data_IF_042198484984
#
_entry.id   IF_042198484984
#
_cell.length_a   1.000
_cell.length_b   1.000
_cell.length_c   1.000
_cell.angle_alpha   90.00
_cell.angle_beta   90.00
_cell.angle_gamma   90.00
#
_symmetry.space_group_name_H-M   'P 1'
#
loop_
_entity.id
_entity.type
_entity.pdbx_description
1 polymer ?
#
# COMPACT_ATOMS: atom_id res chain seq x y z
N UNK A 1 -27.46 41.17 -15.87
CA UNK A 1 -26.11 40.95 -16.44
C UNK A 1 -26.44 39.27 -15.52
N UNK A 2 -26.01 38.13 -16.70
CA UNK A 2 -26.28 36.91 -16.58
C UNK A 2 -24.74 36.80 -16.28
N UNK A 3 -24.63 35.80 -15.11
CA UNK A 3 -23.26 34.51 -15.21
C UNK A 3 -23.79 33.31 -15.07
N UNK A 4 -23.47 32.66 -15.60
CA UNK A 4 -23.56 30.92 -14.95
C UNK A 4 -22.60 30.64 -15.06
N UNK A 5 -22.35 30.42 -12.85
CA UNK A 5 -21.45 29.59 -12.29
C UNK A 5 -21.50 29.14 -12.61
N UNK A 6 -20.22 27.63 -13.37
CA UNK A 6 -19.93 26.48 -13.53
C UNK A 6 -19.37 25.92 -12.22
N UNK A 7 -20.65 25.27 -11.69
CA UNK A 7 -20.14 24.18 -10.95
C UNK A 7 -19.56 23.33 -11.16
N UNK A 8 -18.91 23.31 -10.98
CA UNK A 8 -17.78 21.98 -11.56
C UNK A 8 -17.94 20.91 -10.47
N UNK A 9 -19.07 20.13 -11.18
CA UNK A 9 -19.78 18.69 -10.27
C UNK A 9 -18.69 18.03 -9.87
N UNK A 10 -17.77 17.59 -9.13
CA UNK A 10 -17.53 16.63 -8.28
C UNK A 10 -17.72 15.36 -9.02
N UNK A 11 -16.97 14.43 -9.35
CA UNK A 11 -17.69 13.46 -10.20
C UNK A 11 -18.05 12.35 -9.11
N UNK A 12 -19.33 11.47 -9.04
CA UNK A 12 -19.96 11.05 -8.36
C UNK A 12 -19.35 9.38 -7.92
N UNK A 13 -19.03 9.17 -6.91
CA UNK A 13 -18.44 8.12 -6.82
C UNK A 13 -19.00 6.89 -7.70
N UNK A 14 -20.06 6.63 -8.14
CA UNK A 14 -20.50 5.93 -9.02
C UNK A 14 -19.79 6.06 -10.36
N UNK A 15 -19.31 6.88 -11.19
CA UNK A 15 -18.79 7.54 -11.80
C UNK A 15 -17.25 7.84 -11.73
N UNK A 16 -17.05 7.46 -10.88
CA UNK A 16 -15.45 6.71 -10.29
C UNK A 16 -15.13 5.32 -10.75
N UNK A 17 -16.05 4.90 -10.09
CA UNK A 17 -16.13 3.17 -10.24
C UNK A 17 -16.55 2.31 -11.19
N UNK A 18 -17.23 3.25 -11.98
CA UNK A 18 -17.67 3.01 -13.04
C UNK A 18 -15.99 3.40 -14.20
N UNK A 19 -15.47 4.16 -14.24
CA UNK A 19 -14.18 4.39 -14.34
C UNK A 19 -13.09 3.48 -14.21
N UNK A 20 -12.78 3.39 -13.33
CA UNK A 20 -11.98 2.21 -12.49
C UNK A 20 -12.06 1.04 -13.12
N UNK A 21 -13.46 0.21 -13.40
CA UNK A 21 -13.67 -0.67 -13.91
C UNK A 21 -13.20 -0.78 -15.04
N UNK A 22 -13.87 0.41 -16.19
CA UNK A 22 -13.11 0.25 -17.37
C UNK A 22 -11.72 0.81 -17.67
N UNK A 23 -10.98 1.14 -16.68
CA UNK A 23 -9.38 1.36 -17.09
C UNK A 23 -8.99 -0.32 -16.56
N UNK A 24 -9.41 -0.77 -15.87
CA UNK A 24 -9.09 -2.24 -15.31
C UNK A 24 -9.48 -3.22 -16.33
N UNK A 25 -10.72 -3.18 -16.59
CA UNK A 25 -10.96 -4.09 -17.94
C UNK A 25 -10.44 -4.13 -19.29
N UNK A 26 -9.64 -2.55 -19.38
CA UNK A 26 -9.26 -2.75 -20.92
C UNK A 26 -7.22 -2.95 -19.99
N UNK A 27 -6.88 -2.67 -18.88
CA UNK A 27 -5.60 -3.39 -18.43
C UNK A 27 -5.40 -5.12 -18.49
N UNK A 28 -6.68 -5.49 -18.91
CA UNK A 28 -6.52 -6.73 -18.59
C UNK A 28 -6.80 -7.45 -19.81
N UNK A 29 -7.49 -6.47 -20.75
CA UNK A 29 -7.70 -7.17 -22.31
C UNK A 29 -6.42 -6.95 -22.88
N UNK A 30 -5.61 -5.80 -22.81
CA UNK A 30 -4.02 -5.66 -23.39
C UNK A 30 -3.24 -6.45 -22.58
N UNK A 31 -3.58 -7.01 -21.59
CA UNK A 31 -2.18 -8.19 -20.86
C UNK A 31 -3.03 -9.74 -21.27
N UNK A 32 -4.00 -10.14 -22.03
CA UNK A 32 -4.42 -11.50 -22.66
C UNK A 32 -3.72 -11.81 -24.04
N UNK A 33 -2.46 -11.67 -24.09
CA UNK A 33 -1.65 -12.11 -25.21
C UNK A 33 -0.06 -12.82 -24.69
N UNK A 34 -0.39 -13.39 -23.45
CA UNK A 34 0.57 -14.64 -22.89
C UNK A 34 0.36 -15.75 -21.92
N UNK A 35 0.20 -16.63 -22.19
CA UNK A 35 -0.24 -18.03 -21.57
C UNK A 35 0.52 -18.26 -20.49
N UNK A 36 0.46 -18.32 -19.02
CA UNK A 36 1.06 -19.10 -18.20
C UNK A 36 0.59 -17.80 -16.64
N UNK A 37 -0.53 -19.03 -15.87
CA UNK A 37 -0.07 -18.27 -14.26
C UNK A 37 -0.39 -17.00 -14.13
N UNK A 38 -1.36 -16.26 -13.31
CA UNK A 38 -1.53 -15.12 -12.66
C UNK A 38 0.14 -14.09 -12.89
N UNK A 39 0.24 -13.21 -13.04
CA UNK A 39 1.89 -12.97 -12.34
C UNK A 39 1.73 -12.34 -11.13
N UNK A 40 2.66 -13.07 -10.17
CA UNK A 40 2.60 -12.30 -8.80
C UNK A 40 3.06 -10.73 -9.31
N UNK A 41 2.03 -9.73 -9.35
CA UNK A 41 2.32 -8.64 -9.10
C UNK A 41 3.86 -8.00 -9.18
N UNK A 42 4.47 -7.61 -10.64
CA UNK A 42 5.57 -7.41 -9.95
C UNK A 42 5.83 -6.19 -9.93
N UNK A 43 6.01 -5.84 -8.57
CA UNK A 43 6.35 -4.34 -8.41
C UNK A 43 7.68 -4.09 -8.45
N UNK A 44 8.71 -4.35 -9.52
CA UNK A 44 9.72 -4.19 -9.86
C UNK A 44 9.67 -2.24 -10.51
N UNK A 45 8.89 -1.47 -10.40
CA UNK A 45 8.96 0.00 -10.76
C UNK A 45 8.08 0.97 -9.80
N UNK A 46 7.39 0.13 -9.20
CA UNK A 46 7.47 1.22 -8.14
C UNK A 46 8.69 1.71 -7.43
N UNK A 47 9.13 3.27 -7.89
CA UNK A 47 9.97 3.80 -6.88
C UNK A 47 9.86 4.16 -5.41
N UNK A 48 10.46 2.91 -4.97
CA UNK A 48 10.82 2.68 -3.66
C UNK A 48 10.50 4.05 -2.09
N UNK A 49 9.57 4.47 -2.27
CA UNK A 49 10.02 5.16 -0.95
C UNK A 49 9.44 4.30 -0.23
N UNK A 50 10.77 3.24 0.17
CA UNK A 50 11.13 2.14 1.36
C UNK A 50 10.39 2.61 2.76
N UNK A 51 11.45 3.89 3.03
CA UNK A 51 11.60 4.19 4.18
C UNK A 51 10.07 5.37 4.77
N UNK A 52 10.04 5.36 6.27
CA UNK A 52 8.81 6.29 6.55
C UNK A 52 9.70 6.76 7.54
N UNK A 53 9.69 8.28 7.92
CA UNK A 53 10.60 8.96 8.82
C UNK A 53 10.12 9.30 9.99
N UNK A 54 8.43 9.06 9.95
CA UNK A 54 7.64 9.77 10.95
C UNK A 54 7.60 11.38 10.43
N UNK A 55 7.81 12.18 9.59
CA UNK A 55 7.96 13.34 9.58
C UNK A 55 6.83 14.45 9.14
N UNK A 56 5.86 13.66 7.90
CA UNK A 56 5.23 13.39 6.99
C UNK A 56 3.91 12.81 7.17
N UNK A 57 2.59 13.41 8.62
CA UNK A 57 1.33 12.32 8.48
C UNK A 57 1.13 12.09 7.95
N UNK A 58 0.71 12.57 6.81
CA UNK A 58 -0.12 12.23 5.80
C UNK A 58 0.47 10.75 4.49
N UNK A 59 1.59 10.48 5.08
CA UNK A 59 2.23 9.35 4.24
C UNK A 59 1.85 8.05 5.18
N UNK A 60 2.09 8.10 6.01
CA UNK A 60 1.25 6.93 6.87
C UNK A 60 0.72 6.14 6.27
N UNK A 61 -0.46 6.53 5.66
CA UNK A 61 -1.32 5.49 4.77
C UNK A 61 -1.01 5.09 3.81
N UNK A 62 -0.08 5.86 3.20
CA UNK A 62 0.81 5.04 1.98
C UNK A 62 1.51 4.18 2.26
N UNK A 63 2.74 4.27 3.36
CA UNK A 63 3.73 3.17 4.37
C UNK A 63 2.50 2.14 4.65
N UNK A 64 1.24 2.22 5.38
CA UNK A 64 0.66 0.85 5.37
C UNK A 64 0.02 0.32 4.19
N UNK A 65 -0.46 0.81 3.53
CA UNK A 65 -0.74 0.51 2.15
C UNK A 65 0.30 -0.28 1.41
N UNK A 66 1.13 0.35 1.18
CA UNK A 66 2.31 -0.96 1.08
C UNK A 66 2.64 -2.21 1.69
N UNK A 67 2.86 -2.08 2.84
CA UNK A 67 2.73 -2.96 3.71
C UNK A 67 1.76 -3.93 3.49
N UNK A 68 0.60 -3.29 3.81
CA UNK A 68 -0.45 -4.59 2.83
C UNK A 68 -0.14 -4.97 1.78
N UNK A 69 0.06 -4.86 0.62
CA UNK A 69 0.34 -5.01 -0.60
C UNK A 69 1.68 -6.48 -0.81
N UNK A 70 2.44 -5.71 -0.03
CA UNK A 70 3.82 -7.00 0.37
C UNK A 70 3.23 -8.00 0.93
N UNK A 71 2.51 -7.88 1.85
CA UNK A 71 1.97 -9.17 2.77
C UNK A 71 1.22 -9.85 2.53
N UNK A 72 0.33 -9.46 1.23
CA UNK A 72 -0.78 -9.98 0.43
C UNK A 72 0.01 -10.65 -0.67
N UNK A 73 1.19 -10.18 -1.28
CA UNK A 73 1.75 -10.86 -2.65
C UNK A 73 3.15 -11.99 -2.10
N UNK A 74 3.14 -11.90 -0.47
CA UNK A 74 4.01 -12.94 0.07
C UNK A 74 3.39 -13.38 0.95
N UNK A 75 2.20 -14.38 1.05
CA UNK A 75 1.35 -14.72 2.10
C UNK A 75 2.70 -16.08 2.91
N UNK A 76 3.32 -16.65 2.16
CA UNK A 76 4.07 -17.68 3.14
C UNK A 76 5.20 -17.71 3.08
N UNK A 77 5.88 -16.61 3.50
CA UNK A 77 6.71 -15.86 4.04
C UNK A 77 6.42 -14.90 5.07
N UNK A 78 5.41 -14.01 5.01
CA UNK A 78 4.64 -12.92 6.20
C UNK A 78 3.11 -13.55 6.78
N UNK A 79 3.31 -14.86 6.46
CA UNK A 79 2.42 -15.41 7.39
C UNK A 79 1.33 -15.04 8.90
N UNK A 80 2.42 -14.87 9.81
CA UNK A 80 2.80 -14.53 10.63
C UNK A 80 2.36 -13.16 10.89
N UNK A 81 2.00 -12.96 11.97
CA UNK A 81 1.12 -10.87 12.63
C UNK A 81 2.68 -10.55 13.00
N UNK A 82 3.95 -11.92 13.61
CA UNK A 82 5.03 -11.46 14.43
C UNK A 82 5.49 -10.50 13.43
N UNK A 83 5.79 -11.70 12.28
CA UNK A 83 6.81 -11.33 10.83
C UNK A 83 6.51 -10.25 9.99
N UNK A 84 5.30 -9.98 9.86
CA UNK A 84 5.18 -8.46 9.25
C UNK A 84 4.95 -7.23 9.91
N UNK A 85 5.15 -7.70 11.58
CA UNK A 85 5.42 -6.40 12.22
C UNK A 85 7.04 -5.90 12.36
N UNK A 86 7.65 -6.98 12.04
CA UNK A 86 9.80 -7.22 11.69
C UNK A 86 9.55 -6.35 10.25
N UNK A 87 9.25 -6.81 9.42
CA UNK A 87 9.10 -6.09 7.93
C UNK A 87 8.82 -5.00 7.94
N UNK A 88 7.32 -4.45 8.39
CA UNK A 88 7.40 -2.89 8.56
C UNK A 88 8.22 -1.86 9.70
N UNK A 89 8.38 -2.72 10.57
CA UNK A 89 9.67 -1.68 11.44
C UNK A 89 11.08 -1.77 11.11
N UNK A 90 11.21 -2.58 10.21
CA UNK A 90 12.61 -2.19 9.54
C UNK A 90 12.52 -1.05 8.39
N UNK A 91 11.25 -0.42 8.01
CA UNK A 91 11.28 0.18 7.16
C UNK A 91 11.25 1.45 7.63
N UNK A 92 11.14 1.75 9.13
CA UNK A 92 11.07 2.83 9.73
C UNK A 92 12.70 3.24 9.81
N UNK A 93 12.07 4.58 9.78
CA UNK A 93 13.56 5.48 9.77
C UNK A 93 13.28 6.84 10.84
N UNK A 94 14.49 7.56 11.37
CA UNK A 94 14.39 8.98 12.23
C UNK A 94 13.20 8.63 13.00
N UNK A 95 12.47 9.72 13.19
CA UNK A 95 11.32 9.59 14.16
C UNK A 95 10.73 8.84 14.63
N UNK A 96 10.29 7.88 13.12
CA UNK A 96 8.80 6.90 13.50
C UNK A 96 10.16 5.58 13.59
N UNK A 97 10.93 5.26 13.76
CA UNK A 97 12.14 4.69 14.35
C UNK A 97 12.36 4.81 15.38
N UNK A 98 12.51 5.93 16.46
CA UNK A 98 12.99 6.10 17.81
C UNK A 98 11.61 6.07 18.63
N UNK A 99 10.14 6.32 18.22
CA UNK A 99 8.87 5.88 18.55
C UNK A 99 8.88 4.68 18.94
N UNK A 100 9.39 3.58 17.88
CA UNK A 100 9.04 2.02 17.87
C UNK A 100 10.07 1.27 18.85
N UNK A 101 11.16 2.10 19.37
CA UNK A 101 12.57 1.87 19.68
C UNK A 101 11.80 0.88 21.08
N UNK A 102 10.95 1.36 22.23
CA UNK A 102 10.81 0.95 23.09
C UNK A 102 9.70 -0.41 23.39
N UNK A 103 9.71 -0.68 21.86
CA UNK A 103 8.53 -1.71 21.55
C UNK A 103 9.14 -3.15 20.69
N UNK A 104 10.44 -3.04 19.96
CA UNK A 104 11.08 -3.86 19.69
C UNK A 104 11.48 -5.28 20.34
N UNK A 105 11.68 -4.58 21.20
CA UNK A 105 11.93 -6.14 22.51
C UNK A 105 10.62 -6.55 22.52
N UNK A 106 9.46 -6.42 23.00
CA UNK A 106 8.19 -6.82 22.26
C UNK A 106 7.91 -7.94 21.70
N UNK A 107 8.72 -7.00 20.46
CA UNK A 107 8.58 -8.24 18.99
C UNK A 107 9.49 -9.37 19.04
N UNK A 108 10.29 -9.15 19.79
CA UNK A 108 11.29 -10.12 19.70
C UNK A 108 11.66 -11.35 20.72
N UNK A 109 10.39 -11.37 21.71
CA UNK A 109 10.17 -11.81 22.57
C UNK A 109 9.10 -13.17 22.33
N UNK A 110 9.79 -14.42 22.36
CA UNK A 110 8.85 -15.39 21.95
C UNK A 110 8.00 -16.17 22.55
N UNK A 111 7.92 -15.74 24.13
CA UNK A 111 6.73 -16.09 24.82
C UNK A 111 5.54 -15.60 24.69
N UNK A 112 4.44 -15.83 24.47
CA UNK A 112 3.37 -15.44 25.06
C UNK A 112 3.69 -15.69 26.87
N UNK A 113 3.22 -14.49 27.71
CA UNK A 113 3.07 -15.19 28.98
C UNK A 113 1.13 -15.16 29.40
#
# INVERSE_FOLDING_TARGET
SNQPVYHQSEPSLFAIMKQMTYIMANLQAASSSEESRPPAFKTSSMKAQKFFDGTQPFKVKSFIQYCQLIFHNDPENLSEERKKAFYATSFLIGRAARWIEPYISNLTNKNPN
#
